data_IF_400718920498
#
_entry.id   IF_400718920498
#
_cell.length_a   1.000
_cell.length_b   1.000
_cell.length_c   1.000
_cell.angle_alpha   90.00
_cell.angle_beta   90.00
_cell.angle_gamma   90.00
#
_symmetry.space_group_name_H-M   'P 1'
#
loop_
_entity.id
_entity.type
_entity.pdbx_description
1 polymer ?
#
# COMPACT_ATOMS: atom_id res chain seq x y z
N UNK A 1 25.45 -16.02 22.39
CA UNK A 1 24.74 -15.11 22.76
C UNK A 1 23.09 -15.62 23.07
N UNK A 2 22.98 -14.22 24.13
CA UNK A 2 21.82 -15.35 25.37
C UNK A 2 20.71 -14.55 24.63
N UNK A 3 19.54 -15.47 25.06
CA UNK A 3 18.20 -15.50 24.33
C UNK A 3 17.44 -14.33 24.38
N UNK A 4 17.84 -13.83 24.89
CA UNK A 4 17.07 -12.40 25.92
C UNK A 4 17.88 -11.16 24.20
N UNK A 5 19.05 -11.47 24.23
CA UNK A 5 19.63 -10.32 23.17
C UNK A 5 19.25 -10.51 21.96
N UNK A 6 18.42 -12.09 21.36
CA UNK A 6 18.21 -12.35 19.99
C UNK A 6 16.52 -11.99 20.32
N UNK A 7 15.40 -12.20 21.25
CA UNK A 7 14.35 -11.30 20.94
C UNK A 7 14.24 -10.12 20.98
N UNK A 8 15.46 -9.22 22.15
CA UNK A 8 15.35 -7.92 21.96
C UNK A 8 15.56 -7.34 20.35
N UNK A 9 16.89 -8.11 19.36
CA UNK A 9 17.00 -7.99 18.02
C UNK A 9 15.84 -7.84 17.35
N UNK A 10 15.08 -9.02 17.52
CA UNK A 10 13.86 -9.84 17.09
C UNK A 10 12.75 -8.20 16.60
N UNK A 11 12.61 -7.86 18.23
CA UNK A 11 11.37 -7.03 17.92
C UNK A 11 11.98 -5.79 18.04
N UNK A 12 13.78 -5.29 17.56
CA UNK A 12 13.73 -4.11 17.54
C UNK A 12 13.42 -4.26 15.70
N UNK A 13 13.49 -5.09 15.13
CA UNK A 13 13.44 -5.53 13.43
C UNK A 13 11.77 -5.33 13.08
N UNK A 14 10.99 -5.97 14.14
CA UNK A 14 9.85 -6.16 13.66
C UNK A 14 9.12 -4.46 13.54
N UNK A 15 9.55 -3.83 14.68
CA UNK A 15 9.04 -2.58 14.97
C UNK A 15 9.66 -1.75 14.04
N UNK A 16 11.13 -1.65 13.05
CA UNK A 16 11.45 -1.41 12.43
C UNK A 16 10.54 -1.21 10.82
N UNK A 17 10.22 -2.75 10.74
CA UNK A 17 9.65 -3.21 9.44
C UNK A 17 8.56 -2.64 9.12
N UNK A 18 7.49 -2.88 10.99
CA UNK A 18 6.18 -1.99 10.59
C UNK A 18 5.95 -0.58 10.42
N UNK A 19 6.74 0.06 11.14
CA UNK A 19 7.16 1.46 11.02
C UNK A 19 7.22 1.91 9.68
N UNK A 20 8.34 1.42 8.96
CA UNK A 20 8.77 1.79 7.59
C UNK A 20 7.50 1.32 6.42
N UNK A 21 7.11 0.20 6.73
CA UNK A 21 5.87 -0.24 5.99
C UNK A 21 4.58 1.19 6.38
N UNK A 22 4.15 1.30 7.03
CA UNK A 22 3.27 2.37 7.53
C UNK A 22 3.52 3.65 6.85
N UNK A 23 4.89 4.26 6.58
CA UNK A 23 5.46 5.32 6.28
C UNK A 23 5.39 5.45 4.64
N UNK A 24 5.82 3.98 4.49
CA UNK A 24 5.24 3.66 2.88
C UNK A 24 4.24 3.86 2.32
N UNK A 25 3.23 3.26 2.86
CA UNK A 25 1.76 3.27 3.04
C UNK A 25 0.99 4.98 2.48
N UNK A 26 1.26 5.49 3.56
CA UNK A 26 1.24 7.05 3.80
C UNK A 26 1.90 7.52 2.40
N UNK A 27 3.21 7.59 2.22
CA UNK A 27 4.08 8.14 0.94
C UNK A 27 3.06 7.86 -0.46
N UNK A 28 2.46 6.62 -0.49
CA UNK A 28 2.28 5.96 -1.86
C UNK A 28 1.03 6.93 -1.59
N UNK A 29 -0.06 7.08 -0.59
CA UNK A 29 -0.88 7.72 -0.78
C UNK A 29 -0.89 9.37 -0.96
N UNK A 30 0.04 9.84 -0.05
CA UNK A 30 0.05 11.18 -0.41
C UNK A 30 0.39 11.79 -2.08
N UNK A 31 1.15 10.86 -2.88
CA UNK A 31 1.98 10.86 -4.28
C UNK A 31 0.45 10.20 -5.01
N UNK A 32 0.48 9.54 -4.62
CA UNK A 32 -1.36 9.29 -5.43
C UNK A 32 -2.45 10.77 -5.33
N UNK A 33 -2.56 10.82 -4.21
CA UNK A 33 -3.68 12.39 -4.26
C UNK A 33 -2.94 13.03 -4.39
N UNK A 34 -1.91 14.02 -4.50
CA UNK A 34 -1.13 14.98 -5.09
C UNK A 34 -1.49 14.85 -6.89
N UNK A 35 -0.52 13.66 -7.31
CA UNK A 35 -0.88 13.50 -8.45
C UNK A 35 -2.71 13.56 -9.23
N UNK A 36 -3.23 13.06 -8.07
CA UNK A 36 -4.92 13.05 -8.57
C UNK A 36 -5.21 14.81 -8.97
N UNK A 37 -5.21 15.17 -7.61
CA UNK A 37 -5.44 16.66 -7.75
C UNK A 37 -4.89 17.74 -8.86
N UNK A 38 -3.60 17.43 -8.53
CA UNK A 38 -2.48 17.85 -10.38
C UNK A 38 -3.32 17.68 -11.64
N UNK A 39 -3.22 16.41 -12.00
CA UNK A 39 -4.54 15.97 -13.19
C UNK A 39 -5.35 16.55 -12.97
N UNK A 40 -6.45 16.79 -12.36
CA UNK A 40 -7.64 17.51 -12.18
C UNK A 40 -7.72 18.70 -12.40
N UNK A 41 -7.04 19.64 -11.78
CA UNK A 41 -6.58 21.02 -12.30
C UNK A 41 -5.86 21.44 -13.41
N UNK A 42 -4.83 20.13 -13.82
CA UNK A 42 -4.11 20.13 -15.64
C UNK A 42 -5.48 20.62 -16.28
N UNK A 43 -6.43 18.85 -16.13
CA UNK A 43 -7.37 18.38 -17.36
C UNK A 43 -8.37 19.38 -17.37
N UNK A 44 -8.73 20.53 -16.01
CA UNK A 44 -10.31 21.22 -16.35
C UNK A 44 -9.79 22.77 -16.74
N UNK A 45 -8.25 23.33 -16.45
CA UNK A 45 -7.41 24.77 -16.83
C UNK A 45 -7.19 24.65 -18.25
N UNK A 46 -6.70 23.71 -18.37
CA UNK A 46 -5.36 23.33 -19.80
C UNK A 46 -6.05 22.83 -21.00
N UNK A 47 -7.21 21.75 -20.84
CA UNK A 47 -7.42 20.77 -21.69
C UNK A 47 -8.88 20.95 -21.77
N UNK A 48 -9.48 21.86 -22.61
CA UNK A 48 -11.04 21.75 -22.86
C UNK A 48 -11.45 20.75 -23.86
N UNK A 49 -11.93 19.62 -23.01
CA UNK A 49 -12.64 18.15 -23.04
C UNK A 49 -13.72 18.65 -24.45
N UNK A 50 -13.22 18.94 -25.88
CA UNK A 50 -14.38 19.09 -26.24
C UNK A 50 -13.83 18.42 -28.17
N UNK A 51 -12.94 17.77 -28.11
CA UNK A 51 -12.44 16.81 -29.44
C UNK A 51 -10.88 16.86 -29.33
N UNK A 52 -10.72 15.25 -27.67
CA UNK A 52 -10.06 14.65 -27.68
C UNK A 52 -9.53 13.26 -28.49
N UNK A 53 -9.44 13.14 -29.23
CA UNK A 53 -8.79 10.92 -29.36
C UNK A 53 -8.04 10.98 -28.82
N UNK A 54 -8.54 9.92 -27.04
CA UNK A 54 -8.40 9.66 -26.16
C UNK A 54 -8.86 9.92 -24.53
N UNK A 55 -10.16 10.41 -24.82
CA UNK A 55 -10.64 10.03 -23.07
C UNK A 55 -10.51 9.03 -22.17
N UNK A 56 -10.63 8.26 -23.17
CA UNK A 56 -10.62 7.12 -22.58
C UNK A 56 -9.21 6.72 -21.38
N UNK A 57 -8.32 7.59 -21.96
CA UNK A 57 -6.84 6.85 -21.06
C UNK A 57 -6.89 7.90 -19.87
N UNK A 58 -7.42 9.28 -19.59
CA UNK A 58 -7.76 10.10 -18.68
C UNK A 58 -8.79 9.57 -17.73
N UNK A 59 -9.72 9.35 -18.23
CA UNK A 59 -10.73 8.59 -17.31
C UNK A 59 -9.77 7.25 -16.61
N UNK A 60 -8.63 6.18 -17.73
CA UNK A 60 -8.08 5.34 -17.28
C UNK A 60 -7.27 5.76 -16.22
N UNK A 61 -6.39 6.58 -16.56
CA UNK A 61 -5.56 7.19 -15.21
C UNK A 61 -5.85 7.41 -13.95
N UNK A 62 -7.48 8.85 -14.39
CA UNK A 62 -7.56 9.13 -13.03
C UNK A 62 -8.33 7.81 -11.89
N UNK A 63 -8.99 6.54 -12.81
CA UNK A 63 -9.17 5.80 -12.47
C UNK A 63 -8.00 4.53 -11.26
N UNK A 64 -7.23 4.57 -11.89
CA UNK A 64 -5.59 3.93 -11.38
C UNK A 64 -5.06 4.67 -10.08
N UNK A 65 -5.42 5.79 -9.96
CA UNK A 65 -4.88 7.04 -9.48
C UNK A 65 -5.94 6.47 -7.77
N UNK A 66 -7.35 6.46 -8.52
CA UNK A 66 -8.33 6.50 -7.49
C UNK A 66 -8.28 5.34 -6.89
N UNK A 67 -8.18 4.22 -7.38
CA UNK A 67 -8.03 3.22 -7.28
C UNK A 67 -6.55 2.33 -6.24
N UNK A 68 -5.22 3.55 -6.45
CA UNK A 68 -4.13 3.26 -5.87
C UNK A 68 -4.26 3.83 -4.48
N UNK A 69 -5.51 5.04 -4.35
CA UNK A 69 -5.89 4.93 -2.81
C UNK A 69 -6.51 4.55 -2.03
N UNK A 70 -8.19 3.95 -2.94
CA UNK A 70 -8.75 3.04 -2.61
C UNK A 70 -8.23 2.12 -1.75
N UNK A 71 -7.51 1.19 -2.49
CA UNK A 71 -6.33 0.09 -1.57
C UNK A 71 -5.74 0.40 -0.74
N UNK A 72 -5.74 1.95 0.06
CA UNK A 72 -4.95 1.88 1.18
C UNK A 72 -5.96 1.06 2.35
N UNK A 73 -7.26 1.60 2.26
CA UNK A 73 -7.74 0.68 3.33
C UNK A 73 -7.87 -0.60 3.69
N UNK A 74 -7.85 -1.41 2.54
CA UNK A 74 -7.91 -3.03 2.73
C UNK A 74 -6.44 -3.34 2.74
N UNK A 75 -5.38 -2.51 2.70
CA UNK A 75 -4.40 -2.75 3.27
C UNK A 75 -3.89 -2.43 5.24
N UNK A 76 -4.23 -0.98 4.63
CA UNK A 76 -4.75 -1.33 6.55
C UNK A 76 -4.76 -2.24 7.27
N UNK A 77 -6.36 -2.28 6.85
CA UNK A 77 -7.44 -3.65 7.66
C UNK A 77 -6.97 -4.48 7.43
N UNK A 78 -5.89 -5.18 6.91
CA UNK A 78 -5.25 -6.47 6.88
C UNK A 78 -4.03 -6.57 7.83
N UNK A 79 -3.19 -5.33 7.83
CA UNK A 79 -2.41 -4.73 9.00
C UNK A 79 -3.01 -4.94 10.24
N UNK A 80 -3.75 -4.04 10.81
CA UNK A 80 -4.54 -4.39 11.91
C UNK A 80 -5.11 -5.63 12.28
N UNK A 81 -5.98 -6.61 11.01
CA UNK A 81 -6.69 -7.62 11.65
C UNK A 81 -5.04 -9.01 12.10
N UNK A 82 -3.97 -8.12 11.38
CA UNK A 82 -3.36 -9.50 11.53
C UNK A 82 -2.41 -9.11 12.92
N UNK A 83 -2.02 -7.82 13.35
CA UNK A 83 -1.75 -7.52 14.91
C UNK A 83 -2.20 -8.14 15.87
N UNK A 84 -3.68 -7.98 15.33
CA UNK A 84 -4.62 -8.34 16.58
C UNK A 84 -5.09 -10.15 16.54
N UNK A 85 -4.74 -10.38 15.60
CA UNK A 85 -4.30 -11.97 15.45
C UNK A 85 -3.56 -12.47 15.72
N UNK A 86 -2.04 -12.05 15.87
CA UNK A 86 -0.84 -12.17 16.56
C UNK A 86 -0.61 -12.25 17.75
N UNK A 87 -1.43 -10.94 18.07
CA UNK A 87 -1.42 -10.61 19.68
C UNK A 87 -2.21 -11.56 20.45
N UNK A 88 -3.51 -12.16 19.79
CA UNK A 88 -4.58 -13.06 20.65
C UNK A 88 -3.52 -14.56 20.46
N UNK A 89 -2.89 -15.09 19.34
CA UNK A 89 -2.04 -16.43 19.47
C UNK A 89 -1.02 -16.46 20.63
N UNK A 90 -0.22 -14.96 20.73
CA UNK A 90 0.42 -14.89 22.34
C UNK A 90 -0.26 -14.69 23.08
N UNK A 91 -1.13 -14.27 23.38
CA UNK A 91 -1.68 -14.15 24.64
C UNK A 91 -2.31 -15.90 25.29
N UNK A 92 -2.64 -16.49 23.89
CA UNK A 92 -2.76 -17.71 24.38
C UNK A 92 -1.46 -18.94 24.67
N UNK A 93 -0.52 -18.61 23.65
CA UNK A 93 0.75 -19.41 24.12
C UNK A 93 0.99 -19.09 25.49
N UNK A 94 0.97 -17.80 25.94
CA UNK A 94 1.59 -17.62 27.61
C UNK A 94 0.32 -18.13 28.59
N UNK A 95 -0.91 -18.57 28.29
CA UNK A 95 -2.24 -18.87 29.14
C UNK A 95 -1.93 -20.50 28.84
N UNK A 96 -0.93 -20.81 28.09
CA UNK A 96 -1.35 -22.57 27.98
C UNK A 96 0.19 -22.99 28.49
N UNK A 97 1.23 -22.02 29.07
CA UNK A 97 2.51 -22.33 28.15
C UNK A 97 2.75 -22.87 27.60
N UNK A 98 2.90 -22.80 26.53
CA UNK A 98 3.18 -23.36 24.98
C UNK A 98 3.93 -22.90 24.37
N UNK A 99 4.98 -23.48 23.54
CA UNK A 99 6.08 -22.59 22.73
C UNK A 99 5.95 -22.88 21.75
N UNK A 100 4.69 -22.45 20.90
CA UNK A 100 4.44 -22.50 19.03
C UNK A 100 4.95 -21.41 18.22
N UNK A 101 5.83 -21.22 18.32
CA UNK A 101 6.76 -20.31 17.59
C UNK A 101 6.43 -20.26 16.17
N UNK A 102 6.01 -21.89 15.30
CA UNK A 102 5.65 -22.04 14.20
C UNK A 102 4.17 -21.87 13.68
N UNK A 103 3.40 -21.64 14.50
CA UNK A 103 2.21 -20.99 14.47
C UNK A 103 2.39 -18.97 14.22
N UNK A 104 2.96 -18.59 15.18
CA UNK A 104 3.02 -17.37 14.66
C UNK A 104 3.41 -17.01 13.46
N UNK A 105 4.82 -17.67 13.45
CA UNK A 105 5.18 -17.43 11.77
C UNK A 105 4.95 -17.88 10.92
N UNK A 106 3.61 -19.15 10.74
CA UNK A 106 2.67 -19.12 9.99
C UNK A 106 1.37 -17.75 9.58
N UNK A 107 1.30 -16.98 11.06
CA UNK A 107 0.19 -15.93 10.94
C UNK A 107 1.12 -15.28 10.36
N UNK A 108 2.24 -14.53 10.19
CA UNK A 108 3.18 -13.57 10.07
C UNK A 108 3.42 -13.62 8.44
N UNK A 109 3.82 -14.81 8.28
CA UNK A 109 3.94 -15.32 6.53
C UNK A 109 2.95 -14.74 5.70
N UNK A 110 1.71 -15.45 6.18
CA UNK A 110 0.42 -15.08 5.79
C UNK A 110 0.62 -14.10 5.34
N UNK A 111 0.26 -13.28 6.04
CA UNK A 111 -0.10 -11.73 6.41
C UNK A 111 1.11 -10.59 5.69
N UNK A 112 2.26 -10.58 5.64
CA UNK A 112 3.25 -10.69 5.01
C UNK A 112 3.00 -10.46 3.39
N UNK A 113 2.60 -11.96 2.97
CA UNK A 113 2.36 -12.33 1.84
C UNK A 113 0.93 -10.93 1.27
N UNK A 114 -0.02 -11.38 1.88
CA UNK A 114 -1.28 -10.61 1.54
C UNK A 114 -1.07 -8.70 1.32
N UNK A 115 0.17 -8.69 2.65
CA UNK A 115 0.16 -6.93 2.29
C UNK A 115 1.36 -6.86 1.74
N UNK A 116 2.55 -7.52 1.15
CA UNK A 116 2.92 -7.42 -0.22
C UNK A 116 2.14 -7.61 -1.54
N UNK A 117 1.47 -8.65 -1.33
CA UNK A 117 0.53 -8.06 -3.35
C UNK A 117 -0.67 -6.88 -2.80
N UNK A 118 -0.97 -6.55 -2.08
CA UNK A 118 -1.79 -5.04 -1.71
C UNK A 118 -0.53 -4.22 -2.10
N UNK A 119 0.72 -3.89 -1.28
CA UNK A 119 1.45 -2.64 -1.56
C UNK A 119 1.75 -3.14 -3.35
N UNK A 120 2.15 -3.84 -3.82
CA UNK A 120 2.74 -3.91 -5.22
C UNK A 120 1.71 -3.53 -6.38
N UNK A 121 0.16 -3.98 -5.71
CA UNK A 121 -0.91 -3.69 -6.74
C UNK A 121 -1.08 -2.00 -6.54
N UNK A 122 -0.70 -1.40 -5.71
CA UNK A 122 -1.05 -0.35 -5.40
C UNK A 122 0.17 0.67 -6.29
N UNK A 123 1.26 0.15 -5.87
CA UNK A 123 2.31 0.90 -6.56
C UNK A 123 1.88 0.61 -8.23
N UNK A 124 2.00 -0.18 -8.30
CA UNK A 124 1.77 -0.71 -9.92
C UNK A 124 0.39 0.46 -10.57
N UNK A 125 -1.06 0.43 -9.71
CA UNK A 125 -1.71 1.01 -9.82
C UNK A 125 -1.67 3.02 -10.35
N UNK A 126 -0.76 3.58 -9.15
CA UNK A 126 0.11 4.54 -9.41
C UNK A 126 0.66 4.90 -10.10
N UNK A 127 1.62 3.87 -10.24
CA UNK A 127 2.61 4.21 -11.44
C UNK A 127 1.86 4.03 -13.18
N UNK A 128 1.13 3.40 -13.07
CA UNK A 128 0.07 2.82 -14.78
C UNK A 128 -0.47 4.54 -14.56
N UNK A 129 -1.43 4.91 -13.61
CA UNK A 129 -2.18 6.06 -13.41
C UNK A 129 -1.36 7.17 -14.00
N UNK A 130 0.08 7.79 -13.22
CA UNK A 130 0.80 8.81 -13.62
C UNK A 130 1.44 8.71 -15.27
N UNK A 131 1.75 7.45 -15.75
CA UNK A 131 2.07 7.02 -16.97
C UNK A 131 1.34 7.31 -18.22
N UNK A 132 -0.22 6.64 -18.01
CA UNK A 132 -1.19 6.73 -18.71
C UNK A 132 -2.01 8.62 -18.97
N UNK A 133 -1.76 9.31 -18.01
CA UNK A 133 -1.72 10.69 -17.89
C UNK A 133 -0.29 11.42 -18.55
N UNK A 134 0.62 11.10 -18.24
CA UNK A 134 1.67 11.83 -19.28
C UNK A 134 1.63 11.42 -20.57
N UNK A 135 0.92 10.20 -21.02
CA UNK A 135 0.86 10.10 -22.68
C UNK A 135 -0.45 11.08 -22.84
N UNK A 136 -1.03 10.50 -22.41
CA UNK A 136 -2.86 11.47 -22.62
C UNK A 136 -2.03 13.25 -22.80
N UNK A 137 -1.41 13.42 -21.77
CA UNK A 137 -0.99 14.82 -21.97
C UNK A 137 -0.10 15.27 -23.19
N UNK A 138 0.83 14.24 -23.48
CA UNK A 138 1.73 14.19 -24.46
C UNK A 138 1.20 14.32 -25.91
N UNK A 139 -0.08 13.25 -25.92
CA UNK A 139 -0.66 13.02 -27.55
C UNK A 139 -1.53 14.33 -27.93
N UNK A 140 -2.25 15.01 -26.50
CA UNK A 140 -3.30 16.03 -26.63
C UNK A 140 -2.20 17.43 -26.64
N UNK A 141 -1.18 17.80 -26.99
CA UNK A 141 -0.08 18.70 -27.19
C UNK A 141 0.26 18.41 -28.16
N UNK A 142 0.19 17.50 -29.09
CA UNK A 142 0.85 17.76 -30.59
C UNK A 142 -0.01 17.43 -31.50
#
# INVERSE_FOLDING_TARGET
>A
MSDDTLSGYRDTLQKDITDKEKEYHTTITYISAGALAFFLTLNDKFFKIQSAHGEWLMFASLGCLLLSIILYVPANMVDISTDRTLMDEVDRQIGEDMDDDDALLKIWRKSMRWSQLIYTARLIAMVVGVVLEAIFVSCNLS
#
